data_IF_836259764522
#
_entry.id   IF_836259764522
#
_cell.length_a   1.000
_cell.length_b   1.000
_cell.length_c   1.000
_cell.angle_alpha   90.00
_cell.angle_beta   90.00
_cell.angle_gamma   90.00
#
_symmetry.space_group_name_H-M   'P 1'
#
loop_
_entity.id
_entity.type
_entity.pdbx_description
1 polymer ?
#
# COMPACT_ATOMS: atom_id res chain seq x y z
N UNK A 1 -30.99 8.93 -24.21
CA UNK A 1 -29.96 9.91 -24.45
C UNK A 1 -28.49 10.03 -23.40
N UNK A 2 -27.39 9.79 -24.08
CA UNK A 2 -26.35 8.67 -23.11
C UNK A 2 -25.59 10.18 -22.65
N UNK A 3 -25.95 10.37 -21.44
CA UNK A 3 -24.96 10.84 -20.25
C UNK A 3 -23.89 10.19 -19.76
N UNK A 4 -23.69 9.39 -20.09
CA UNK A 4 -22.62 8.10 -19.71
C UNK A 4 -21.19 8.81 -19.54
N UNK A 5 -20.72 8.37 -21.19
CA UNK A 5 -19.63 8.21 -21.55
C UNK A 5 -18.67 9.38 -21.15
N UNK A 6 -19.25 11.00 -21.53
CA UNK A 6 -18.27 12.21 -20.73
C UNK A 6 -17.80 12.34 -19.28
N UNK A 7 -18.70 11.56 -18.31
CA UNK A 7 -18.89 11.31 -17.63
C UNK A 7 -17.79 10.29 -17.00
N UNK A 8 -17.87 9.27 -17.36
CA UNK A 8 -17.05 8.03 -17.41
C UNK A 8 -15.34 8.16 -17.41
N UNK A 9 -15.13 9.62 -19.02
CA UNK A 9 -14.37 10.15 -18.94
C UNK A 9 -13.82 10.98 -18.07
N UNK A 10 -14.76 11.82 -17.00
CA UNK A 10 -13.43 12.67 -16.23
C UNK A 10 -13.21 12.28 -15.08
N UNK A 11 -14.27 10.67 -14.76
CA UNK A 11 -14.01 9.56 -13.53
C UNK A 11 -12.62 9.22 -13.70
N UNK A 12 -12.13 8.99 -15.03
CA UNK A 12 -10.71 8.27 -15.50
C UNK A 12 -9.66 9.21 -15.10
N UNK A 13 -9.61 10.92 -15.10
CA UNK A 13 -8.85 11.81 -14.53
C UNK A 13 -8.37 11.78 -13.49
N UNK A 14 -9.39 11.27 -11.81
CA UNK A 14 -8.43 11.73 -11.25
C UNK A 14 -7.48 10.93 -10.32
N UNK A 15 -6.75 11.66 -10.20
CA UNK A 15 -5.29 10.83 -9.65
C UNK A 15 -5.63 10.28 -8.22
N UNK A 16 -4.82 9.19 -8.38
CA UNK A 16 -4.78 8.12 -6.83
C UNK A 16 -3.41 8.09 -6.64
N UNK A 17 -3.41 8.03 -5.17
CA UNK A 17 -2.65 8.07 -4.30
C UNK A 17 -1.64 5.83 -4.87
N UNK A 18 -0.35 5.87 -5.36
CA UNK A 18 -0.04 4.73 -5.64
C UNK A 18 0.79 4.21 -4.44
N UNK A 19 0.97 3.09 -3.57
CA UNK A 19 1.51 2.94 -2.21
C UNK A 19 2.22 1.79 -2.89
N UNK A 20 3.73 1.77 -3.08
CA UNK A 20 4.38 -0.01 -2.87
C UNK A 20 5.01 0.02 -1.35
N UNK A 21 4.47 -1.10 -1.25
CA UNK A 21 4.64 -1.80 0.58
C UNK A 21 5.94 -2.58 0.15
N UNK A 22 6.87 -2.86 0.85
CA UNK A 22 7.97 -3.29 0.91
C UNK A 22 7.39 -4.55 1.87
N UNK A 23 7.12 -4.62 2.91
CA UNK A 23 6.83 -5.56 3.91
C UNK A 23 5.70 -4.72 4.72
N UNK A 24 5.19 -5.84 5.42
CA UNK A 24 4.37 -5.32 6.75
C UNK A 24 4.75 -6.26 8.03
N UNK A 25 4.36 -5.88 9.41
CA UNK A 25 4.40 -6.64 10.50
C UNK A 25 3.48 -5.99 11.40
N UNK A 26 2.51 -6.95 11.88
CA UNK A 26 2.05 -6.75 13.60
C UNK A 26 2.64 -7.03 14.48
N UNK A 27 2.74 -6.05 15.20
CA UNK A 27 3.16 -6.57 16.44
C UNK A 27 2.71 -5.54 17.36
N UNK A 28 2.74 -6.20 19.18
CA UNK A 28 1.73 -5.49 20.40
C UNK A 28 2.66 -3.93 20.13
N UNK A 29 1.64 -3.35 20.93
CA UNK A 29 1.86 -2.05 21.37
C UNK A 29 2.96 -1.64 22.37
N UNK A 30 3.32 -2.52 23.18
CA UNK A 30 4.47 -2.69 23.80
C UNK A 30 5.93 -2.61 23.46
N UNK A 31 5.99 -2.91 22.04
CA UNK A 31 7.08 -3.50 20.97
C UNK A 31 7.05 -2.88 20.46
N UNK A 32 6.46 -2.02 19.45
CA UNK A 32 6.24 -0.56 19.16
C UNK A 32 6.52 0.44 19.76
N UNK A 33 6.14 0.55 21.16
CA UNK A 33 6.85 1.96 21.52
C UNK A 33 7.74 1.62 22.30
N UNK A 34 9.02 1.16 22.17
CA UNK A 34 10.12 0.03 22.97
C UNK A 34 11.02 0.73 21.31
N UNK A 35 10.42 0.70 20.04
CA UNK A 35 11.44 1.46 19.06
C UNK A 35 12.23 2.80 18.94
N UNK A 36 13.98 2.46 18.85
CA UNK A 36 14.77 3.34 19.78
C UNK A 36 15.57 3.59 18.04
N UNK A 37 15.84 4.44 17.63
CA UNK A 37 17.39 4.63 16.63
C UNK A 37 18.27 3.66 16.45
N UNK A 38 18.63 2.73 15.43
CA UNK A 38 19.67 1.66 15.54
C UNK A 38 18.67 0.44 15.91
N UNK A 39 17.78 0.28 16.00
CA UNK A 39 17.03 -0.82 16.07
C UNK A 39 16.89 -1.65 14.77
N UNK A 40 16.99 -3.11 14.58
CA UNK A 40 16.78 -3.96 13.65
C UNK A 40 15.23 -4.38 13.48
N UNK A 41 14.24 -4.05 12.54
CA UNK A 41 12.95 -5.13 12.75
C UNK A 41 12.85 -5.80 11.14
N UNK A 42 13.11 -7.13 11.56
CA UNK A 42 13.12 -8.11 10.77
C UNK A 42 11.05 -8.71 10.35
N UNK A 43 11.59 -8.38 9.03
CA UNK A 43 9.77 -8.72 8.36
C UNK A 43 9.88 -10.03 8.09
N UNK A 44 8.74 -10.48 7.92
CA UNK A 44 8.89 -12.00 7.55
C UNK A 44 8.25 -12.20 6.08
N UNK A 45 9.27 -11.68 4.95
CA UNK A 45 8.97 -11.52 3.61
C UNK A 45 10.65 -11.96 3.01
N UNK A 46 10.45 -12.99 2.22
CA UNK A 46 11.77 -13.24 1.65
C UNK A 46 11.95 -12.23 0.85
N UNK A 47 12.99 -11.68 0.65
CA UNK A 47 13.85 -10.51 -0.30
C UNK A 47 13.59 -10.78 -2.15
N UNK A 48 13.39 -11.82 -2.24
CA UNK A 48 12.93 -11.88 -3.79
C UNK A 48 11.65 -11.79 -3.57
N UNK A 49 10.86 -11.78 -2.92
CA UNK A 49 9.37 -11.67 -3.65
C UNK A 49 9.01 -10.56 -3.93
N UNK A 50 7.96 -10.56 -5.30
CA UNK A 50 6.93 -8.95 -5.33
C UNK A 50 6.89 -8.12 -4.41
N UNK A 51 6.62 -7.03 -4.78
CA UNK A 51 6.35 -5.95 -3.88
C UNK A 51 4.85 -5.70 -3.82
N UNK A 52 3.94 -5.54 -2.58
CA UNK A 52 2.51 -5.13 -3.01
C UNK A 52 2.10 -3.81 -3.65
N UNK A 53 1.18 -3.68 -4.25
CA UNK A 53 1.19 -2.79 -4.81
C UNK A 53 -0.43 -2.12 -4.79
N UNK A 54 -0.78 -1.04 -4.06
CA UNK A 54 -1.89 -0.70 -3.02
C UNK A 54 -2.41 0.59 -4.03
N UNK A 55 -3.86 0.88 -4.10
CA UNK A 55 -4.62 2.05 -4.19
C UNK A 55 -5.68 2.27 -3.59
N UNK A 56 -5.58 3.14 -2.39
CA UNK A 56 -6.51 3.31 -0.93
C UNK A 56 -5.83 2.09 -0.08
N UNK A 57 -6.80 1.26 0.34
CA UNK A 57 -6.50 -0.12 0.93
C UNK A 57 -6.72 -1.46 0.13
N UNK A 58 -6.60 -1.50 -1.35
CA UNK A 58 -6.90 -2.30 -2.25
C UNK A 58 -5.95 -2.75 -2.51
N UNK A 59 -5.27 -3.90 -3.05
CA UNK A 59 -4.60 -4.65 -3.42
C UNK A 59 -4.23 -4.86 -4.92
N UNK A 60 -3.71 -4.58 -5.69
CA UNK A 60 -4.02 -4.11 -7.46
C UNK A 60 -2.95 -4.80 -7.92
N UNK A 61 -1.76 -5.28 -7.54
CA UNK A 61 -0.42 -5.88 -8.14
C UNK A 61 0.57 -6.35 -7.22
N UNK A 62 1.28 -7.37 -7.09
CA UNK A 62 2.49 -8.05 -6.39
C UNK A 62 3.44 -7.88 -7.57
#
# INVERSE_FOLDING_TARGET
>A
MPASKDYCKSALRITVPVVVTLARKKLPVDQVLKLIPGMMIQFDKPCETPMHLEVGDESIAE
#
